data_IF_251307147140
#
_entry.id   IF_251307147140
#
_cell.length_a   1.000
_cell.length_b   1.000
_cell.length_c   1.000
_cell.angle_alpha   90.00
_cell.angle_beta   90.00
_cell.angle_gamma   90.00
#
_symmetry.space_group_name_H-M   'P 1'
#
loop_
_entity.id
_entity.type
_entity.pdbx_description
1 polymer ?
#
# COMPACT_ATOMS: atom_id res chain seq x y z
N UNK A 1 14.16 -22.26 -10.95
CA UNK A 1 14.47 -21.23 -10.34
C UNK A 1 13.85 -20.61 -9.42
N UNK A 2 13.94 -20.42 -8.01
CA UNK A 2 12.62 -20.13 -6.74
C UNK A 2 12.14 -18.92 -7.64
N UNK A 3 11.25 -18.90 -7.10
CA UNK A 3 10.24 -17.35 -7.29
C UNK A 3 10.02 -16.77 -6.25
N UNK A 4 10.81 -15.63 -5.79
CA UNK A 4 11.43 -15.59 -4.65
C UNK A 4 11.15 -14.02 -4.99
N UNK A 5 10.22 -13.15 -3.70
CA UNK A 5 10.05 -11.91 -3.73
C UNK A 5 11.05 -10.87 -3.66
N UNK A 6 12.37 -11.18 -2.91
CA UNK A 6 13.58 -10.59 -2.92
C UNK A 6 14.08 -10.75 -3.89
N UNK A 7 14.25 -11.22 -4.91
CA UNK A 7 15.07 -11.62 -6.34
C UNK A 7 14.22 -10.61 -7.25
N UNK A 8 12.89 -9.84 -7.33
CA UNK A 8 12.04 -9.22 -7.97
C UNK A 8 13.01 -7.92 -8.23
N UNK A 9 13.22 -8.13 -9.81
CA UNK A 9 13.54 -6.74 -10.37
C UNK A 9 12.56 -6.13 -11.31
N UNK A 10 11.47 -6.30 -10.97
CA UNK A 10 10.10 -4.74 -11.10
C UNK A 10 9.08 -5.31 -9.90
N UNK A 11 8.44 -4.35 -10.03
CA UNK A 11 7.32 -4.36 -8.90
C UNK A 11 6.08 -4.99 -9.57
N UNK A 12 6.37 -5.50 -10.75
CA UNK A 12 5.11 -6.48 -11.77
C UNK A 12 5.59 -7.79 -10.85
N UNK A 13 6.57 -8.11 -10.92
CA UNK A 13 7.43 -9.30 -10.45
C UNK A 13 7.11 -9.90 -8.58
N UNK A 14 7.35 -8.31 -8.38
CA UNK A 14 6.91 -8.59 -7.00
C UNK A 14 5.86 -8.85 -6.17
N UNK A 15 4.70 -7.95 -6.93
CA UNK A 15 3.38 -8.13 -6.72
C UNK A 15 2.47 -9.79 -6.48
N UNK A 16 3.45 -10.49 -7.59
CA UNK A 16 3.02 -11.50 -8.09
C UNK A 16 3.35 -12.82 -6.88
N UNK A 17 5.06 -12.45 -6.55
CA UNK A 17 5.64 -13.67 -5.40
C UNK A 17 5.61 -13.17 -4.21
N UNK A 18 5.24 -11.69 -3.79
CA UNK A 18 5.30 -11.71 -2.23
C UNK A 18 4.42 -12.20 -1.52
N UNK A 19 3.21 -12.31 -1.54
CA UNK A 19 1.89 -13.15 -1.08
C UNK A 19 1.08 -13.77 -2.55
N UNK A 20 1.62 -15.42 -2.47
CA UNK A 20 1.26 -16.36 -3.64
C UNK A 20 -0.68 -16.16 -3.32
N UNK A 21 -0.94 -16.29 -2.31
CA UNK A 21 -2.29 -16.77 -1.31
C UNK A 21 -2.81 -15.51 -1.90
N UNK A 22 -3.09 -14.61 -1.12
CA UNK A 22 -3.61 -13.21 -1.58
C UNK A 22 -3.56 -13.28 -2.90
N UNK A 23 -3.02 -12.81 -3.48
CA UNK A 23 -2.30 -12.71 -5.03
C UNK A 23 -3.42 -13.88 -5.87
N UNK A 24 -2.98 -15.02 -5.47
CA UNK A 24 -4.02 -15.57 -5.94
C UNK A 24 -5.92 -15.60 -6.19
N UNK A 25 -6.22 -15.16 -4.62
CA UNK A 25 -7.63 -15.12 -4.29
C UNK A 25 -7.97 -13.68 -5.23
N UNK A 26 -7.04 -12.96 -4.94
CA UNK A 26 -7.70 -11.45 -5.74
C UNK A 26 -7.63 -11.34 -7.56
N UNK A 27 -6.88 -12.43 -7.94
CA UNK A 27 -6.67 -13.04 -9.25
C UNK A 27 -8.33 -13.19 -9.90
N UNK A 28 -8.43 -14.36 -8.95
CA UNK A 28 -9.67 -15.44 -9.28
C UNK A 28 -10.73 -14.97 -8.70
N UNK A 29 -11.03 -13.94 -7.77
CA UNK A 29 -12.07 -13.55 -7.14
C UNK A 29 -12.92 -12.36 -8.08
N UNK A 30 -11.46 -10.99 -8.13
CA UNK A 30 -11.87 -9.92 -8.30
C UNK A 30 -10.79 -9.71 -9.83
N UNK A 31 -9.99 -9.90 -9.92
CA UNK A 31 -9.25 -10.01 -11.34
C UNK A 31 -10.17 -9.82 -12.82
N UNK A 32 -10.66 -11.09 -12.76
CA UNK A 32 -11.51 -11.96 -13.87
C UNK A 32 -12.49 -11.42 -14.10
N UNK A 33 -13.27 -11.30 -13.23
CA UNK A 33 -14.57 -10.58 -12.48
C UNK A 33 -14.63 -9.12 -13.51
N UNK A 34 -13.88 -7.96 -12.71
CA UNK A 34 -13.54 -6.53 -13.44
C UNK A 34 -12.93 -6.83 -14.64
N UNK A 35 -12.46 -7.98 -15.21
CA UNK A 35 -11.52 -8.17 -16.77
C UNK A 35 -12.82 -7.92 -17.44
N UNK A 36 -13.74 -8.86 -17.21
CA UNK A 36 -15.13 -9.39 -17.82
C UNK A 36 -15.91 -7.75 -18.00
N UNK A 37 -16.00 -7.02 -16.83
CA UNK A 37 -17.60 -6.19 -16.64
C UNK A 37 -15.93 -4.99 -17.80
N UNK A 38 -15.02 -4.40 -16.99
CA UNK A 38 -14.71 -3.45 -17.96
C UNK A 38 -13.92 -4.00 -19.32
N UNK A 39 -13.86 -4.95 -19.39
CA UNK A 39 -13.33 -5.11 -21.29
C UNK A 39 -11.76 -4.18 -21.21
N UNK A 40 -11.20 -3.84 -19.97
CA UNK A 40 -9.92 -3.18 -20.14
C UNK A 40 -9.04 -3.86 -18.66
N UNK A 41 -7.30 -4.25 -19.61
CA UNK A 41 -6.76 -4.68 -18.99
C UNK A 41 -6.30 -3.54 -17.64
N UNK A 42 -6.07 -2.91 -18.03
CA UNK A 42 -5.58 -1.98 -17.25
C UNK A 42 -6.81 -1.15 -16.06
N UNK A 43 -8.18 -1.00 -16.42
CA UNK A 43 -8.95 -0.54 -15.70
C UNK A 43 -9.01 -1.65 -14.96
N UNK A 44 -9.26 -2.78 -15.10
CA UNK A 44 -9.33 -4.07 -14.21
C UNK A 44 -7.85 -4.48 -13.03
N UNK A 45 -6.81 -3.80 -13.50
CA UNK A 45 -5.90 -3.74 -12.52
C UNK A 45 -5.83 -2.62 -11.65
N UNK A 46 -5.75 -1.26 -12.23
CA UNK A 46 -6.33 -0.18 -11.55
C UNK A 46 -7.49 -0.50 -9.96
N UNK A 47 -8.49 -1.18 -10.53
CA UNK A 47 -9.64 -1.95 -9.59
C UNK A 47 -9.24 -2.42 -8.51
N UNK A 48 -8.79 -3.40 -9.03
CA UNK A 48 -7.98 -4.67 -8.14
C UNK A 48 -6.96 -3.78 -7.02
N UNK A 49 -6.15 -3.51 -7.80
CA UNK A 49 -4.75 -2.58 -6.87
C UNK A 49 -5.90 -1.68 -5.50
N UNK A 50 -6.71 -0.74 -5.86
CA UNK A 50 -7.77 0.29 -5.69
C UNK A 50 -8.60 -0.24 -4.04
N UNK A 51 -8.85 -1.80 -4.82
CA UNK A 51 -9.77 -2.48 -3.68
C UNK A 51 -8.82 -3.47 -2.45
N UNK A 52 -7.48 -3.67 -2.85
CA UNK A 52 -6.34 -4.60 -2.30
C UNK A 52 -5.71 -3.04 -1.26
N UNK A 53 -5.50 -1.63 -1.67
CA UNK A 53 -5.05 -0.43 -1.29
C UNK A 53 -6.10 0.18 -0.07
N UNK A 54 -7.38 -0.14 -0.41
CA UNK A 54 -8.52 0.20 0.85
C UNK A 54 -8.43 -1.12 1.50
N UNK A 55 -8.02 -2.20 1.76
CA UNK A 55 -8.07 -2.89 2.82
C UNK A 55 -6.79 -2.78 3.34
N UNK A 56 -5.96 -2.64 3.10
CA UNK A 56 -4.44 -2.43 3.88
C UNK A 56 -4.50 -1.19 4.65
N UNK A 57 -5.40 -0.04 3.79
CA UNK A 57 -5.71 1.46 4.77
C UNK A 57 -6.59 1.10 5.66
N UNK A 58 -7.83 0.16 5.80
CA UNK A 58 -8.51 -0.20 6.73
C UNK A 58 -8.04 -1.25 7.78
N UNK A 59 -7.42 -1.98 7.94
CA UNK A 59 -6.48 -2.79 8.60
C UNK A 59 -5.53 -1.80 9.58
N UNK A 60 -4.89 -0.87 8.89
CA UNK A 60 -4.47 0.05 9.79
C UNK A 60 -5.30 0.99 10.53
N UNK A 61 -5.93 1.26 9.97
CA UNK A 61 -6.91 2.41 10.59
C UNK A 61 -7.57 1.45 11.74
N UNK A 62 -7.97 0.66 11.73
CA UNK A 62 -8.59 0.05 12.73
C UNK A 62 -7.49 -0.53 13.63
N UNK A 63 -6.07 -0.72 13.24
CA UNK A 63 -5.12 -0.94 14.41
C UNK A 63 -4.89 0.46 15.28
N UNK A 64 -4.80 1.66 14.50
CA UNK A 64 -4.28 2.90 15.03
C UNK A 64 -5.97 3.56 15.56
N UNK A 65 -6.81 3.24 15.31
CA UNK A 65 -7.83 4.00 15.49
C UNK A 65 -7.99 5.44 14.69
N UNK A 66 -7.44 5.67 13.78
CA UNK A 66 -7.30 6.97 13.09
C UNK A 66 -7.21 6.67 11.56
N UNK A 67 -8.15 7.32 10.15
CA UNK A 67 -7.81 7.52 8.84
C UNK A 67 -6.62 8.40 8.19
N UNK A 68 -5.60 7.49 8.47
CA UNK A 68 -4.34 8.65 7.63
C UNK A 68 -3.93 7.89 6.28
N UNK A 69 -4.16 8.18 4.85
CA UNK A 69 -4.64 7.78 4.16
C UNK A 69 -3.00 7.89 3.17
N UNK A 70 -1.77 7.60 4.15
CA UNK A 70 -0.35 7.23 3.50
C UNK A 70 -0.21 6.16 3.06
N UNK A 71 -0.93 5.23 3.58
CA UNK A 71 -0.74 3.64 2.91
C UNK A 71 -1.42 3.65 1.77
N UNK A 72 -2.79 3.81 1.70
CA UNK A 72 -3.37 4.11 0.28
C UNK A 72 -2.50 4.81 -0.80
N UNK A 73 -1.80 6.21 -0.74
CA UNK A 73 -1.39 6.77 -1.00
C UNK A 73 0.24 6.42 -2.32
N UNK A 74 0.95 5.41 -0.91
CA UNK A 74 1.75 5.01 -1.82
C UNK A 74 1.50 3.77 -1.93
N UNK A 75 0.27 3.30 -1.44
CA UNK A 75 0.07 1.51 -2.22
C UNK A 75 -0.37 1.59 -3.60
N UNK A 76 -1.26 2.45 -3.85
CA UNK A 76 -2.41 2.63 -4.99
C UNK A 76 -1.69 4.05 -6.24
N UNK A 77 -0.94 4.91 -5.67
CA UNK A 77 -0.26 6.05 -6.29
C UNK A 77 1.20 5.46 -7.11
N UNK A 78 2.06 5.35 -6.08
CA UNK A 78 3.19 5.35 -6.33
C UNK A 78 3.73 3.56 -6.54
N UNK A 79 3.39 2.91 -5.78
CA UNK A 79 3.96 0.92 -6.83
C UNK A 79 3.04 0.95 -7.54
N UNK A 80 1.46 1.14 -8.02
CA UNK A 80 0.89 0.96 -9.10
C UNK A 80 2.02 1.68 -9.96
N UNK A 81 2.25 2.88 -9.88
CA UNK A 81 3.30 3.56 -11.18
C UNK A 81 4.00 3.20 -10.99
N UNK A 82 5.13 2.61 -10.73
CA UNK A 82 6.52 1.75 -10.20
C UNK A 82 5.63 0.42 -11.38
N UNK A 83 4.89 -0.26 -11.77
CA UNK A 83 4.10 -1.51 -12.37
C UNK A 83 4.11 -1.41 -13.41
N UNK A 84 4.10 0.15 -14.10
CA UNK A 84 4.21 0.33 -15.75
C UNK A 84 5.77 0.42 -16.42
N UNK A 85 6.57 0.48 -15.31
CA UNK A 85 8.31 0.56 -15.50
C UNK A 85 8.84 -0.79 -16.13
N UNK A 86 8.72 -1.16 -17.13
CA UNK A 86 9.39 -2.46 -17.74
C UNK A 86 10.55 -2.64 -17.83
N UNK A 87 11.26 -3.48 -17.34
CA UNK A 87 12.35 -3.86 -16.88
C UNK A 87 12.70 -5.36 -17.31
N UNK A 88 14.11 -5.62 -18.01
CA UNK A 88 14.70 -6.48 -18.05
C UNK A 88 15.02 -7.34 -17.01
N UNK A 89 14.18 -8.62 -16.73
CA UNK A 89 14.47 -9.64 -15.82
C UNK A 89 15.65 -9.71 -15.43
N UNK A 90 15.96 -10.07 -14.51
CA UNK A 90 17.42 -10.49 -13.81
C UNK A 90 18.22 -9.10 -13.74
N UNK A 91 17.38 -7.79 -14.03
CA UNK A 91 18.67 -6.41 -13.55
C UNK A 91 19.04 -6.41 -12.12
N UNK A 92 20.19 -6.53 -11.64
CA UNK A 92 20.58 -6.21 -9.76
C UNK A 92 20.53 -4.78 -9.61
N UNK A 93 20.29 -3.76 -10.07
CA UNK A 93 20.54 -2.69 -9.83
C UNK A 93 18.92 -2.34 -9.56
N UNK A 94 18.15 -3.16 -10.64
CA UNK A 94 16.67 -2.57 -10.72
C UNK A 94 16.06 -3.56 -9.15
N UNK A 95 16.81 -4.93 -9.03
CA UNK A 95 16.42 -5.58 -7.45
C UNK A 95 16.60 -5.07 -6.59
N UNK A 96 18.10 -4.11 -6.39
CA UNK A 96 18.44 -3.38 -5.23
C UNK A 96 17.15 -2.11 -5.29
N UNK A 97 16.83 -1.38 -6.40
CA UNK A 97 15.72 -0.55 -6.07
C UNK A 97 14.63 -0.74 -5.50
N UNK A 98 13.94 -2.04 -5.89
CA UNK A 98 12.60 -2.45 -5.34
C UNK A 98 12.90 -2.49 -4.06
N UNK A 99 13.93 -3.03 -3.68
CA UNK A 99 13.75 -3.76 -2.39
C UNK A 99 14.66 -2.09 -1.44
N UNK A 100 15.14 -1.18 -2.03
CA UNK A 100 14.91 -0.02 -1.11
C UNK A 100 13.87 0.73 -1.22
N UNK A 101 13.23 1.05 -2.16
CA UNK A 101 11.92 1.78 -2.38
C UNK A 101 11.33 1.14 -1.53
N UNK A 102 11.02 -0.39 -1.25
CA UNK A 102 10.59 -0.97 -0.07
C UNK A 102 10.83 -0.82 1.33
N UNK A 103 12.12 -0.79 1.67
CA UNK A 103 12.12 -0.31 3.00
C UNK A 103 12.20 1.54 3.51
N UNK A 104 12.51 2.17 1.88
CA UNK A 104 12.21 3.04 2.31
C UNK A 104 10.55 3.84 2.53
N UNK A 105 9.55 2.95 1.72
CA UNK A 105 8.28 3.21 2.24
C UNK A 105 7.68 2.97 3.19
N UNK A 106 8.31 1.43 3.80
CA UNK A 106 7.87 1.07 4.86
C UNK A 106 7.90 1.91 6.10
N UNK A 107 9.81 2.03 6.14
CA UNK A 107 9.97 3.10 7.24
C UNK A 107 9.14 4.44 7.25
N UNK A 108 8.83 5.04 5.96
CA UNK A 108 8.09 6.49 6.31
C UNK A 108 6.66 5.84 6.92
N UNK A 109 6.00 4.40 6.51
CA UNK A 109 4.62 4.13 6.96
C UNK A 109 4.35 3.92 8.10
N UNK A 110 5.93 3.26 8.70
CA UNK A 110 5.69 2.76 10.86
C UNK A 110 5.71 4.27 10.76
N UNK A 111 7.00 5.07 10.77
CA UNK A 111 7.07 6.44 11.58
C UNK A 111 5.77 7.15 11.46
N UNK A 112 4.94 7.72 10.22
CA UNK A 112 3.78 8.47 10.36
C UNK A 112 2.92 7.91 11.39
N UNK A 113 2.26 6.70 11.11
CA UNK A 113 1.28 5.87 12.21
C UNK A 113 1.79 5.89 13.46
N UNK A 114 3.20 4.86 13.76
CA UNK A 114 3.63 5.65 14.92
C UNK A 114 3.53 6.73 15.27
N UNK A 115 4.01 8.01 15.14
CA UNK A 115 3.99 9.31 15.23
C UNK A 115 2.50 9.87 15.66
N UNK A 116 1.52 9.41 14.65
CA UNK A 116 0.27 9.74 15.02
C UNK A 116 -0.43 8.67 16.09
N UNK A 117 -0.14 7.30 16.17
CA UNK A 117 -0.80 6.33 17.41
C UNK A 117 -0.33 6.72 18.78
N UNK A 118 0.71 7.41 18.97
CA UNK A 118 1.65 8.23 20.14
C UNK A 118 0.95 9.77 20.40
N UNK A 119 0.99 10.77 19.56
CA UNK A 119 0.30 11.65 19.28
C UNK A 119 -1.39 11.47 20.27
N UNK A 120 -2.18 10.76 19.51
CA UNK A 120 -3.62 10.14 19.94
C UNK A 120 -3.59 9.78 21.82
N UNK A 121 -2.45 8.86 21.81
CA UNK A 121 -2.41 9.36 23.53
C UNK A 121 -2.37 10.16 24.49
N UNK A 122 -1.00 11.05 23.61
CA UNK A 122 -0.92 11.66 24.71
C UNK A 122 -1.07 13.16 24.63
N UNK A 123 -2.11 13.29 23.50
CA UNK A 123 -2.64 14.84 23.47
C UNK A 123 -4.23 14.56 23.21
N UNK A 124 -4.77 15.72 23.99
CA UNK A 124 -6.57 15.98 23.95
C UNK A 124 -7.05 15.42 22.53
N UNK A 125 -8.29 15.70 21.83
CA UNK A 125 -8.71 15.82 20.72
C UNK A 125 -9.18 17.43 19.82
N UNK A 126 -8.32 17.26 19.26
CA UNK A 126 -8.61 18.57 18.42
C UNK A 126 -10.09 19.59 18.44
N UNK A 127 -10.50 18.40 17.75
CA UNK A 127 -12.22 18.32 17.30
C UNK A 127 -13.30 17.48 18.02
N UNK A 128 -14.05 18.23 18.51
CA UNK A 128 -15.42 16.91 19.66
C UNK A 128 -15.73 16.22 18.02
N UNK A 129 -16.12 14.79 17.76
CA UNK A 129 -16.79 14.24 16.98
C UNK A 129 -15.87 13.44 16.32
N UNK A 130 -16.73 12.77 16.03
CA UNK A 130 -16.48 11.55 14.62
C UNK A 130 -15.09 11.74 13.58
N UNK A 131 -15.04 13.59 13.19
CA UNK A 131 -14.35 14.11 12.44
C UNK A 131 -12.56 14.32 12.74
N UNK A 132 -13.05 14.36 14.34
CA UNK A 132 -11.00 14.05 14.92
C UNK A 132 -10.52 12.83 14.54
N UNK A 133 -11.16 11.50 14.29
CA UNK A 133 -10.56 10.31 13.75
C UNK A 133 -9.95 10.18 12.31
N UNK A 134 -10.41 11.78 11.53
CA UNK A 134 -9.92 12.14 9.97
C UNK A 134 -8.92 12.66 10.23
N UNK A 135 -8.93 13.61 10.76
CA UNK A 135 -7.83 14.62 11.42
C UNK A 135 -6.58 13.94 12.03
N UNK A 136 -5.50 13.93 11.52
CA UNK A 136 -3.92 13.72 12.29
C UNK A 136 -3.43 14.56 13.37
N UNK A 137 -3.77 14.23 14.28
CA UNK A 137 -3.38 14.81 15.83
C UNK A 137 -1.70 14.95 16.21
N UNK A 138 -1.26 14.21 15.14
CA UNK A 138 0.81 15.02 14.96
C UNK A 138 0.70 15.85 14.59
N UNK A 139 -0.27 16.77 13.16
CA UNK A 139 0.20 18.17 12.97
C UNK A 139 -0.17 19.60 14.26
N UNK A 140 -1.31 18.99 14.99
CA UNK A 140 -1.96 19.80 15.64
C UNK A 140 -1.53 19.65 17.39
N UNK A 141 -0.82 18.73 17.68
CA UNK A 141 -0.42 19.04 19.17
C UNK A 141 0.92 19.87 19.32
N UNK A 142 0.65 20.46 19.97
CA UNK A 142 1.73 21.33 20.44
C UNK A 142 2.14 21.00 21.88
N UNK A 143 3.22 20.80 22.28
CA UNK A 143 3.93 20.82 23.42
C UNK A 143 3.56 21.37 24.50
#
# INVERSE_FOLDING_TARGET
MSNDWWNASSYSHYFKTWNIVVQDWIYFYLYRDFLRLTKCKAGARLIVFFISAFFHEYAISVAVKCIYPCCFICFAGISYGFTFIHVKEHSRLWNLFVLSSLFVGNGILMGLYSIEFYARQNCPPTIEGPVDLVIPRSWFCKS
#
